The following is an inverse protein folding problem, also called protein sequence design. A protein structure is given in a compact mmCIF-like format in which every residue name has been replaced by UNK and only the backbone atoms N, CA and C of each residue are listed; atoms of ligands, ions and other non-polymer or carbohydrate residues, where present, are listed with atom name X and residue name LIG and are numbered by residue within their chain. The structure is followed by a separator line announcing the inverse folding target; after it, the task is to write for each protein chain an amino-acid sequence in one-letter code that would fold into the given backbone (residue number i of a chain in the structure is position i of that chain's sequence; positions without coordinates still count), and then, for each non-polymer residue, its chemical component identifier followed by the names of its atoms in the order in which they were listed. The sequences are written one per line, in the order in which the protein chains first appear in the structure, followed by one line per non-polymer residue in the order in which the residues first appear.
data_IF_431785584680
#
_entry.id   IF_431785584680
#
_cell.length_a   1.000
_cell.length_b   1.000
_cell.length_c   1.000
_cell.angle_alpha   90.00
_cell.angle_beta   90.00
_cell.angle_gamma   90.00
#
_symmetry.space_group_name_H-M   'P 1'
#
loop_
_entity.id
_entity.type
_entity.pdbx_description
1 polymer ?
#
# COMPACT_ATOMS: atom_id res chain seq x y z
N UNK A 1 -10.42 46.13 -26.01
CA UNK A 1 -10.21 44.61 -25.61
C UNK A 1 -9.66 44.17 -24.57
N UNK A 2 -11.05 43.93 -23.65
CA UNK A 2 -10.78 43.51 -22.19
C UNK A 2 -10.20 41.70 -22.06
N UNK A 3 -8.88 42.33 -21.01
CA UNK A 3 -8.15 40.87 -20.69
C UNK A 3 -8.86 40.08 -19.57
N UNK A 4 -10.44 39.43 -20.20
CA UNK A 4 -10.92 38.82 -18.86
C UNK A 4 -9.83 37.43 -18.65
N UNK A 5 -9.18 37.59 -17.71
CA UNK A 5 -8.92 36.82 -17.00
C UNK A 5 -9.21 35.41 -16.69
N UNK A 6 -9.87 34.38 -16.73
CA UNK A 6 -10.72 33.46 -16.45
C UNK A 6 -9.83 32.83 -14.95
N UNK A 7 -10.53 32.88 -14.00
CA UNK A 7 -10.22 32.49 -12.92
C UNK A 7 -10.19 30.64 -12.36
N UNK A 8 -11.19 30.59 -13.30
CA UNK A 8 -11.35 29.12 -12.61
C UNK A 8 -10.13 28.53 -13.27
N UNK A 9 -9.53 28.84 -14.31
CA UNK A 9 -8.11 27.86 -14.93
C UNK A 9 -7.12 28.16 -13.76
N UNK A 10 -7.38 29.49 -13.48
CA UNK A 10 -5.81 29.56 -12.27
C UNK A 10 -5.83 28.60 -10.95
N UNK A 11 -7.71 28.94 -10.33
CA UNK A 11 -7.71 27.92 -9.49
C UNK A 11 -7.49 26.42 -9.73
N UNK A 12 -7.59 26.08 -10.82
CA UNK A 12 -7.59 24.46 -11.37
C UNK A 12 -5.98 24.19 -11.54
N UNK A 13 -5.40 25.31 -11.63
CA UNK A 13 -3.84 25.15 -12.30
C UNK A 13 -2.92 25.34 -10.94
N UNK A 14 -3.43 26.26 -9.96
CA UNK A 14 -3.00 26.01 -8.69
C UNK A 14 -3.09 24.84 -7.84
N UNK A 15 -4.48 24.07 -8.06
CA UNK A 15 -4.60 22.50 -7.37
C UNK A 15 -4.04 21.69 -7.80
N UNK A 16 -3.71 21.79 -9.14
CA UNK A 16 -3.19 20.58 -10.03
C UNK A 16 -1.33 21.17 -9.47
N UNK A 17 -1.12 22.24 -8.98
CA UNK A 17 0.26 22.76 -8.53
C UNK A 17 0.41 22.17 -6.85
N UNK A 18 -0.49 22.03 -6.42
CA UNK A 18 -0.51 21.58 -4.75
C UNK A 18 -0.50 20.00 -4.94
N UNK A 19 -1.22 19.34 -6.17
CA UNK A 19 -1.72 18.06 -5.80
C UNK A 19 -0.06 17.36 -5.89
N UNK A 20 0.60 17.79 -7.33
CA UNK A 20 1.60 17.68 -7.74
C UNK A 20 2.84 17.77 -6.32
N UNK A 21 2.93 18.84 -5.76
CA UNK A 21 3.44 18.81 -4.33
C UNK A 21 3.07 18.39 -2.95
N UNK A 22 2.06 17.88 -3.32
CA UNK A 22 1.48 16.27 -1.90
C UNK A 22 2.21 15.25 -2.71
N UNK A 23 2.50 14.74 -3.84
CA UNK A 23 2.58 13.78 -4.38
C UNK A 23 4.13 13.12 -4.22
N UNK A 24 5.23 14.57 -4.57
CA UNK A 24 6.17 14.69 -4.82
C UNK A 24 6.78 14.22 -3.01
N UNK A 25 6.14 15.21 -2.15
CA UNK A 25 6.32 14.87 -0.77
C UNK A 25 5.83 13.57 -0.05
N UNK A 26 4.71 13.08 -0.09
CA UNK A 26 4.46 11.70 0.36
C UNK A 26 5.30 10.42 -0.37
N UNK A 27 6.37 10.63 -1.57
CA UNK A 27 7.42 10.07 -2.18
C UNK A 27 8.07 9.88 -1.22
N UNK A 28 8.69 11.30 -0.97
CA UNK A 28 10.26 11.35 -0.41
C UNK A 28 9.64 11.15 1.21
N UNK A 29 8.72 11.54 2.07
CA UNK A 29 8.07 10.79 3.51
C UNK A 29 7.99 9.49 3.11
N UNK A 30 7.11 8.58 2.41
CA UNK A 30 7.22 7.64 2.65
C UNK A 30 7.59 6.67 1.60
N UNK A 31 8.40 6.70 0.49
CA UNK A 31 8.93 5.70 -0.15
C UNK A 31 8.09 5.15 -1.00
N UNK A 32 7.23 4.54 -1.01
CA UNK A 32 6.41 3.41 -1.06
C UNK A 32 4.70 4.32 -1.19
N UNK A 33 4.09 4.31 -2.32
CA UNK A 33 2.79 5.04 -2.30
C UNK A 33 1.87 4.16 -1.16
N UNK A 34 0.71 4.43 -0.59
CA UNK A 34 -0.75 3.60 0.07
C UNK A 34 -0.85 2.52 -0.72
N UNK A 35 -1.36 2.85 -2.22
CA UNK A 35 -1.41 1.64 -2.93
C UNK A 35 -0.41 0.42 -2.93
N UNK A 36 0.80 0.66 -3.22
CA UNK A 36 1.97 -0.29 -3.20
C UNK A 36 1.97 -1.00 -2.10
N UNK A 37 2.02 -0.23 -0.49
CA UNK A 37 2.01 -0.64 1.12
C UNK A 37 0.94 -1.33 0.46
N UNK A 38 -0.54 -1.07 0.51
CA UNK A 38 -1.92 -2.42 0.11
C UNK A 38 -1.50 -3.47 -0.37
N UNK A 39 -0.43 -3.65 -1.80
CA UNK A 39 -0.19 -4.30 -2.61
C UNK A 39 0.57 -5.07 -1.35
N UNK A 40 1.70 -4.61 -0.98
CA UNK A 40 2.64 -5.38 -0.11
C UNK A 40 2.37 -5.93 0.85
N UNK A 41 1.31 -5.53 2.08
CA UNK A 41 0.76 -6.16 2.89
C UNK A 41 -0.30 -7.19 2.61
N UNK A 42 -0.97 -7.16 1.06
CA UNK A 42 -1.77 -8.42 0.64
C UNK A 42 -1.01 -9.67 0.31
N UNK A 43 0.54 -9.21 -0.33
CA UNK A 43 1.31 -10.17 -1.22
C UNK A 43 1.73 -11.25 0.66
N UNK A 44 2.38 -9.87 1.45
CA UNK A 44 2.58 -10.66 2.75
C UNK A 44 2.16 -11.33 3.47
N UNK A 45 0.35 -11.34 3.52
CA UNK A 45 -0.74 -11.80 3.78
C UNK A 45 -1.02 -12.93 3.56
N UNK A 46 -0.81 -13.39 1.91
CA UNK A 46 -0.93 -14.66 1.23
C UNK A 46 0.30 -15.46 1.26
N UNK A 47 1.44 -14.86 1.66
CA UNK A 47 2.79 -15.27 2.07
C UNK A 47 2.41 -16.33 3.17
N UNK A 48 2.08 -15.78 4.38
CA UNK A 48 1.73 -16.07 5.50
C UNK A 48 0.74 -17.19 5.66
N UNK A 49 -0.40 -17.08 5.08
CA UNK A 49 -1.46 -18.18 4.63
C UNK A 49 -0.52 -19.14 4.06
N UNK A 50 -0.05 -19.11 3.13
CA UNK A 50 0.72 -20.00 2.61
C UNK A 50 2.24 -21.16 3.33
N UNK A 51 2.83 -20.02 4.25
CA UNK A 51 3.77 -20.56 5.15
C UNK A 51 2.79 -21.63 6.33
N UNK A 52 1.81 -20.71 6.67
CA UNK A 52 1.02 -21.69 7.70
C UNK A 52 0.48 -22.65 7.02
N UNK A 53 0.03 -22.96 6.16
CA UNK A 53 -0.42 -24.03 5.18
C UNK A 53 0.86 -24.95 4.73
N UNK A 54 1.91 -24.42 5.02
CA UNK A 54 3.22 -25.56 4.78
C UNK A 54 4.02 -26.12 6.19
N UNK A 55 3.43 -25.20 7.05
CA UNK A 55 3.60 -25.84 7.98
C UNK A 55 3.17 -26.95 8.66
N UNK A 56 3.73 -28.12 7.99
CA UNK A 56 4.00 -29.41 8.86
C UNK A 56 4.25 -29.14 10.45
N UNK A 57 3.36 -29.28 11.08
CA UNK A 57 3.81 -29.58 12.79
C UNK A 57 4.32 -30.92 12.03
N UNK A 58 5.67 -31.22 12.58
CA UNK A 58 5.71 -32.82 13.13
C UNK A 58 4.57 -33.18 14.06
N UNK A 59 4.19 -34.35 13.62
CA UNK A 59 3.34 -35.23 14.27
C UNK A 59 4.01 -35.79 15.43
N UNK A 60 3.45 -34.72 16.60
CA UNK A 60 3.87 -35.44 18.01
C UNK A 60 2.74 -36.13 17.64
N UNK A 61 3.65 -37.44 17.34
CA UNK A 61 3.03 -38.71 17.28
C UNK A 61 3.12 -39.06 18.82
N UNK A 62 2.12 -38.72 19.39
CA UNK A 62 1.29 -38.74 20.77
C UNK A 62 0.84 -40.15 21.01
N UNK A 63 1.22 -41.08 20.09
CA UNK A 63 1.51 -42.67 20.73
C UNK A 63 1.72 -43.13 21.87
N UNK A 64 1.43 -42.56 23.03
CA UNK A 64 1.63 -43.03 23.77
C UNK A 64 0.73 -43.79 24.80
N UNK A 65 -0.26 -45.33 24.05
CA UNK A 65 -0.65 -45.54 24.54
C UNK A 65 -0.26 -47.49 23.85
N UNK A 66 0.78 -48.02 24.83
CA UNK A 66 1.01 -49.54 24.61
C UNK A 66 1.76 -49.95 25.69
N UNK A 67 1.44 -50.37 26.48
CA UNK A 67 2.16 -51.34 27.84
C UNK A 67 1.53 -51.12 29.13
#
# INVERSE_FOLDING_TARGET
MSNVVNLNKFRKARAKAEAKKRAETNVRLHGRTKAEREIEARQKARLEHCVDGARLTPTTDDDGEHG
#
